data_IF_911481703056
#
_entry.id   IF_911481703056
#
_cell.length_a   1.000
_cell.length_b   1.000
_cell.length_c   1.000
_cell.angle_alpha   90.00
_cell.angle_beta   90.00
_cell.angle_gamma   90.00
#
_symmetry.space_group_name_H-M   'P 1'
#
loop_
_entity.id
_entity.type
_entity.pdbx_description
1 polymer ?
#
# COMPACT_ATOMS: atom_id res chain seq x y z
N UNK A 1 12.86 66.88 33.74
CA UNK A 1 12.14 67.55 34.76
C UNK A 1 11.72 66.17 36.17
N UNK A 2 12.37 65.98 36.68
CA UNK A 2 12.30 65.58 37.97
C UNK A 2 12.07 63.76 38.05
N UNK A 3 13.05 63.22 37.91
CA UNK A 3 14.61 62.82 39.55
C UNK A 3 13.86 61.70 40.46
N UNK A 4 14.65 60.92 39.88
CA UNK A 4 15.12 59.45 41.14
C UNK A 4 15.36 60.03 42.22
N UNK A 5 14.89 58.79 43.50
CA UNK A 5 16.34 58.73 44.02
C UNK A 5 16.45 57.35 44.41
N UNK A 6 17.75 56.50 44.39
CA UNK A 6 18.84 56.15 45.03
C UNK A 6 18.29 55.14 46.74
N UNK A 7 18.97 54.13 46.66
CA UNK A 7 19.88 53.40 47.45
C UNK A 7 19.12 52.97 48.82
N UNK A 8 19.63 51.59 49.38
CA UNK A 8 20.02 51.49 50.72
C UNK A 8 20.17 49.70 50.77
N UNK A 9 21.75 49.84 50.65
CA UNK A 9 22.36 49.05 50.97
C UNK A 9 22.45 48.27 52.70
N UNK A 10 21.92 47.12 53.36
CA UNK A 10 22.10 46.96 54.67
C UNK A 10 23.30 45.24 55.05
N UNK A 11 24.08 45.41 55.02
CA UNK A 11 24.88 44.05 55.32
C UNK A 11 25.06 43.29 56.64
N UNK A 12 25.62 42.27 56.80
CA UNK A 12 26.34 41.77 58.10
C UNK A 12 25.13 40.73 59.17
N UNK A 13 25.60 39.51 58.77
CA UNK A 13 25.95 39.24 60.49
C UNK A 13 26.50 37.64 59.94
N UNK A 14 28.15 37.23 60.53
CA UNK A 14 28.33 36.18 60.20
C UNK A 14 28.02 35.53 61.47
N UNK A 15 27.53 34.20 61.74
CA UNK A 15 27.53 33.24 62.63
C UNK A 15 28.49 31.83 62.51
N UNK A 16 29.05 31.51 63.17
CA UNK A 16 29.95 30.23 62.86
C UNK A 16 29.63 29.57 64.05
N UNK A 17 29.22 28.41 63.60
CA UNK A 17 29.07 27.18 64.74
C UNK A 17 29.47 26.29 64.06
N UNK A 18 30.59 25.58 65.02
CA UNK A 18 31.09 24.37 65.16
C UNK A 18 30.32 23.36 65.74
N UNK A 19 30.02 22.25 64.82
CA UNK A 19 30.09 20.99 65.65
C UNK A 19 30.12 19.55 64.68
N UNK A 20 31.21 19.10 65.43
CA UNK A 20 31.54 17.38 65.81
C UNK A 20 30.67 16.60 64.06
N UNK A 21 32.02 16.55 63.54
CA UNK A 21 32.35 15.09 62.73
C UNK A 21 31.20 13.74 63.69
N UNK A 22 30.49 13.07 63.19
CA UNK A 22 29.89 11.76 63.23
C UNK A 22 30.12 11.13 62.22
N UNK A 23 31.36 10.26 62.44
CA UNK A 23 31.55 9.20 60.99
C UNK A 23 30.73 8.24 60.51
N UNK A 24 29.34 8.11 60.39
CA UNK A 24 28.77 6.81 60.22
C UNK A 24 29.21 6.22 58.44
N UNK A 25 29.43 4.98 59.05
CA UNK A 25 29.91 3.97 57.82
C UNK A 25 28.77 3.79 57.00
N UNK A 26 28.56 4.60 55.87
CA UNK A 26 27.54 4.00 54.75
C UNK A 26 28.22 2.66 54.11
N UNK A 27 27.26 2.19 54.26
CA UNK A 27 27.12 0.69 53.32
C UNK A 27 27.10 1.20 52.30
N UNK A 28 27.88 1.24 51.44
CA UNK A 28 27.32 1.25 49.80
C UNK A 28 26.89 -0.15 49.31
N UNK A 29 25.50 -0.45 49.37
CA UNK A 29 25.04 -2.04 48.46
C UNK A 29 26.02 -1.62 47.01
N UNK A 30 26.45 -2.51 47.24
CA UNK A 30 27.33 -3.51 46.03
C UNK A 30 26.37 -3.51 45.29
N UNK A 31 26.48 -2.12 43.60
CA UNK A 31 25.83 -2.68 42.33
C UNK A 31 26.45 -3.57 41.93
N UNK A 32 25.02 -4.98 42.10
CA UNK A 32 25.28 -5.64 41.12
C UNK A 32 25.37 -5.13 39.70
N UNK A 33 26.31 -5.76 39.48
CA UNK A 33 26.62 -5.52 37.88
C UNK A 33 24.55 -5.88 37.41
N UNK A 34 24.55 -5.24 36.31
CA UNK A 34 23.24 -6.50 35.84
C UNK A 34 23.34 -6.77 34.36
N UNK A 35 24.32 -8.11 35.33
CA UNK A 35 24.60 -9.25 33.71
C UNK A 35 23.71 -8.92 32.69
N UNK A 36 23.70 -8.30 31.50
CA UNK A 36 23.33 -8.84 30.35
C UNK A 36 22.23 -10.17 30.34
N UNK A 37 21.22 -9.79 30.90
CA UNK A 37 19.79 -10.80 30.62
C UNK A 37 19.46 -10.27 28.72
N UNK A 38 20.55 -11.25 28.03
CA UNK A 38 20.53 -11.37 26.77
C UNK A 38 18.67 -12.17 26.83
N UNK A 39 17.88 -10.81 27.02
CA UNK A 39 16.23 -11.59 26.69
C UNK A 39 16.67 -11.78 25.12
N UNK A 40 15.90 -13.56 24.66
CA UNK A 40 16.62 -13.65 23.55
C UNK A 40 15.53 -13.39 22.98
N UNK A 41 15.36 -12.28 22.23
CA UNK A 41 14.77 -11.77 21.38
C UNK A 41 14.96 -12.61 19.89
N UNK A 42 14.00 -13.48 19.71
CA UNK A 42 13.78 -14.15 18.85
C UNK A 42 14.50 -13.14 17.31
N UNK A 43 15.71 -13.24 16.81
CA UNK A 43 16.05 -12.63 15.71
C UNK A 43 15.13 -12.66 14.58
N UNK A 44 13.55 -12.71 14.37
CA UNK A 44 12.62 -12.81 13.52
C UNK A 44 13.51 -11.90 11.88
N UNK A 45 14.08 -12.05 10.97
CA UNK A 45 14.32 -11.22 10.12
C UNK A 45 13.40 -12.22 8.72
N UNK A 46 13.54 -11.37 7.23
CA UNK A 46 12.80 -11.45 6.43
C UNK A 46 13.69 -11.57 5.35
N UNK A 47 13.27 -12.89 4.63
CA UNK A 47 13.86 -13.26 3.10
C UNK A 47 12.80 -13.12 2.16
N UNK A 48 13.23 -12.23 1.15
CA UNK A 48 12.94 -11.86 -0.24
C UNK A 48 13.61 -12.14 -1.62
N UNK A 49 12.49 -13.19 -2.21
CA UNK A 49 12.55 -14.07 -3.14
C UNK A 49 11.87 -13.32 -4.51
N UNK A 50 12.73 -13.30 -5.60
CA UNK A 50 11.76 -13.10 -6.94
C UNK A 50 11.50 -14.33 -7.22
N UNK A 51 10.81 -14.60 -7.78
CA UNK A 51 9.96 -15.87 -8.07
C UNK A 51 9.43 -15.53 -9.55
N UNK A 52 9.25 -14.38 -9.82
CA UNK A 52 9.05 -14.32 -11.42
C UNK A 52 9.41 -12.64 -11.96
N UNK A 53 10.01 -12.89 -13.71
CA UNK A 53 10.63 -12.03 -13.89
C UNK A 53 10.25 -12.06 -15.51
N UNK A 54 10.52 -10.56 -16.12
CA UNK A 54 10.35 -10.69 -17.35
C UNK A 54 11.37 -10.39 -18.23
N UNK A 55 12.30 -11.04 -17.35
CA UNK A 55 13.93 -10.90 -17.80
C UNK A 55 14.78 -10.06 -17.93
N UNK A 56 14.28 -8.63 -16.80
CA UNK A 56 14.94 -7.67 -15.98
C UNK A 56 16.27 -7.96 -14.84
N UNK A 57 15.72 -8.83 -13.52
CA UNK A 57 16.22 -9.20 -13.23
C UNK A 57 16.29 -10.94 -12.87
N UNK A 58 17.27 -11.65 -12.44
CA UNK A 58 17.59 -12.91 -11.85
C UNK A 58 15.83 -13.58 -11.02
N UNK A 59 14.87 -14.56 -11.61
CA UNK A 59 14.26 -15.31 -11.04
C UNK A 59 13.79 -16.62 -11.25
N UNK A 60 12.84 -17.40 -10.14
CA UNK A 60 12.73 -18.52 -10.69
C UNK A 60 12.03 -19.34 -12.09
N UNK A 61 11.39 -18.24 -12.51
CA UNK A 61 10.53 -18.02 -13.52
C UNK A 61 10.17 -17.13 -14.39
N UNK A 62 10.56 -17.02 -16.10
CA UNK A 62 10.49 -15.86 -17.10
C UNK A 62 9.14 -16.20 -17.14
N UNK A 63 8.69 -14.56 -17.05
CA UNK A 63 7.13 -14.19 -18.27
C UNK A 63 7.63 -12.93 -18.57
N UNK A 64 7.72 -12.81 -19.80
CA UNK A 64 7.27 -11.64 -20.59
C UNK A 64 6.49 -10.84 -21.01
N UNK A 65 5.07 -11.08 -19.99
CA UNK A 65 3.69 -10.19 -19.97
C UNK A 65 4.08 -9.77 -18.85
N UNK A 66 4.54 -10.19 -17.61
CA UNK A 66 4.75 -9.48 -16.49
C UNK A 66 5.79 -8.24 -16.76
N UNK A 67 5.54 -7.19 -16.72
CA UNK A 67 5.81 -5.36 -17.12
C UNK A 67 5.36 -4.49 -16.24
N UNK A 68 5.95 -4.11 -15.09
CA UNK A 68 5.88 -3.27 -14.51
C UNK A 68 4.67 -3.62 -13.58
N UNK A 69 4.67 -4.76 -13.02
CA UNK A 69 4.05 -5.09 -12.23
C UNK A 69 2.93 -4.63 -11.48
N UNK A 70 1.79 -3.85 -10.82
CA UNK A 70 1.02 -3.02 -9.96
C UNK A 70 0.60 -3.94 -9.04
N UNK A 71 -1.11 -3.88 -9.42
CA UNK A 71 -1.96 -4.35 -8.42
C UNK A 71 -2.09 -6.30 -8.27
N UNK A 72 -1.59 -6.55 -6.65
CA UNK A 72 -1.76 -7.91 -6.41
C UNK A 72 -3.36 -8.54 -5.96
N UNK A 73 -3.78 -9.19 -6.92
CA UNK A 73 -5.35 -9.38 -6.10
C UNK A 73 -5.66 -11.38 -6.13
N UNK A 74 -5.77 -11.92 -4.94
CA UNK A 74 -6.00 -13.35 -5.08
C UNK A 74 -7.47 -13.22 -5.37
N UNK A 75 -7.44 -14.69 -6.05
CA UNK A 75 -8.63 -15.38 -6.36
C UNK A 75 -8.65 -16.28 -5.09
N UNK A 76 -9.88 -15.92 -4.12
CA UNK A 76 -9.97 -16.80 -2.76
C UNK A 76 -10.23 -18.84 -2.89
N UNK A 77 -10.25 -18.74 -4.53
CA UNK A 77 -10.47 -20.25 -4.65
C UNK A 77 -9.02 -20.33 -5.85
N UNK A 78 -8.23 -19.61 -6.07
CA UNK A 78 -7.01 -20.25 -6.74
C UNK A 78 -6.13 -19.02 -6.81
N UNK A 79 -5.45 -18.64 -8.27
CA UNK A 79 -3.99 -18.26 -8.27
C UNK A 79 -4.38 -16.80 -7.84
N UNK A 80 -3.10 -16.30 -7.66
CA UNK A 80 -2.96 -14.70 -7.48
C UNK A 80 -3.00 -14.25 -9.08
N UNK A 81 -3.38 -12.61 -9.04
CA UNK A 81 -3.52 -12.27 -9.99
C UNK A 81 -2.65 -10.37 -9.97
N UNK A 82 -1.82 -10.45 -11.50
CA UNK A 82 -0.94 -9.31 -11.23
C UNK A 82 -1.13 -8.45 -12.29
N UNK A 83 -2.07 -7.01 -12.17
CA UNK A 83 -2.29 -6.09 -13.29
C UNK A 83 -0.85 -5.47 -13.87
N UNK A 84 -0.50 -6.23 -15.04
CA UNK A 84 1.25 -5.72 -15.67
C UNK A 84 0.77 -4.29 -16.52
N UNK A 85 1.52 -3.31 -15.98
CA UNK A 85 0.85 -1.61 -16.44
C UNK A 85 1.85 -1.83 -17.75
N UNK A 86 3.01 -2.54 -18.22
CA UNK A 86 3.46 -1.96 -18.66
C UNK A 86 3.22 -2.81 -20.27
N UNK A 87 2.75 -4.03 -20.22
CA UNK A 87 1.94 -5.14 -21.20
C UNK A 87 0.36 -4.55 -21.45
N UNK A 88 -0.10 -4.01 -20.89
CA UNK A 88 -1.53 -4.03 -20.75
C UNK A 88 -2.45 -5.26 -20.69
N UNK A 89 -1.75 -5.99 -19.86
CA UNK A 89 -2.32 -7.59 -18.99
C UNK A 89 -2.28 -7.50 -17.90
N UNK A 90 -3.18 -8.87 -17.76
CA UNK A 90 -3.04 -9.44 -16.27
C UNK A 90 -2.70 -10.65 -16.30
N UNK A 91 -1.67 -11.32 -15.49
CA UNK A 91 -1.15 -12.75 -15.67
C UNK A 91 -1.04 -13.33 -14.03
N UNK A 92 -1.26 -14.60 -13.95
CA UNK A 92 -1.40 -15.52 -12.70
C UNK A 92 -0.64 -16.30 -12.66
N UNK A 93 -0.14 -16.81 -11.56
CA UNK A 93 0.64 -17.60 -10.83
C UNK A 93 0.50 -18.00 -9.61
N UNK A 94 0.64 -19.12 -9.48
CA UNK A 94 0.95 -20.10 -8.19
C UNK A 94 2.03 -19.32 -7.27
N UNK A 95 1.83 -20.02 -5.73
CA UNK A 95 2.93 -19.43 -4.91
C UNK A 95 4.35 -19.74 -4.98
N UNK A 96 4.58 -20.62 -5.97
CA UNK A 96 5.93 -20.64 -6.35
C UNK A 96 6.66 -20.09 -7.46
N UNK A 97 5.61 -19.16 -8.19
CA UNK A 97 5.78 -18.44 -9.26
C UNK A 97 5.82 -19.01 -10.72
N UNK A 98 4.83 -20.02 -10.87
CA UNK A 98 4.58 -20.88 -12.03
C UNK A 98 3.65 -20.54 -12.72
N UNK A 99 3.78 -19.90 -13.81
CA UNK A 99 3.22 -19.03 -14.29
C UNK A 99 1.47 -20.25 -14.89
N UNK A 100 0.90 -19.60 -14.72
CA UNK A 100 -0.84 -20.20 -15.70
C UNK A 100 -0.83 -19.39 -16.78
N UNK A 101 -1.41 -20.32 -18.10
CA UNK A 101 -1.47 -19.94 -19.12
C UNK A 101 -2.23 -19.44 -19.56
N UNK A 102 -3.43 -18.81 -18.81
CA UNK A 102 -4.24 -17.57 -18.94
C UNK A 102 -3.48 -16.60 -18.68
N UNK A 103 -3.92 -15.28 -19.55
CA UNK A 103 -3.39 -13.91 -19.62
C UNK A 103 -4.81 -13.50 -20.46
N UNK A 104 -4.81 -12.02 -19.79
CA UNK A 104 -5.90 -11.30 -19.90
C UNK A 104 -5.46 -10.26 -20.49
N UNK A 105 -5.94 -9.94 -21.62
CA UNK A 105 -5.85 -8.00 -21.94
C UNK A 105 -6.82 -7.07 -21.32
N UNK A 106 -6.37 -5.84 -21.27
CA UNK A 106 -6.76 -5.03 -20.44
C UNK A 106 -6.88 -3.93 -21.43
N UNK A 107 -8.38 -3.80 -21.98
CA UNK A 107 -8.53 -2.80 -23.20
C UNK A 107 -7.61 -1.31 -22.82
N UNK A 108 -7.08 -0.51 -23.89
CA UNK A 108 -6.64 0.70 -23.91
C UNK A 108 -7.57 1.54 -23.75
N UNK A 109 -7.46 2.86 -23.50
CA UNK A 109 -8.02 4.14 -23.68
C UNK A 109 -8.27 4.57 -24.72
N UNK A 110 -9.10 5.70 -25.43
CA UNK A 110 -9.19 5.82 -26.70
C UNK A 110 -7.98 6.60 -27.11
N UNK A 111 -7.06 6.59 -27.91
CA UNK A 111 -5.93 6.47 -28.49
C UNK A 111 -4.47 6.09 -27.69
N UNK A 112 -4.67 5.25 -26.98
CA UNK A 112 -4.01 4.42 -26.33
C UNK A 112 -3.42 3.32 -27.21
N UNK A 113 -2.47 2.39 -27.36
CA UNK A 113 -1.84 1.32 -27.97
C UNK A 113 -2.48 -0.17 -27.26
N UNK A 114 -2.04 0.49 -25.38
CA UNK A 114 -2.45 -0.86 -24.82
C UNK A 114 -2.75 -0.44 -23.59
N UNK A 115 -3.63 -1.16 -22.85
CA UNK A 115 -4.29 -0.98 -21.40
C UNK A 115 -2.83 -0.44 -20.55
N UNK A 116 -3.53 0.64 -19.09
CA UNK A 116 -2.47 0.94 -18.33
C UNK A 116 -3.04 -0.04 -16.83
N UNK A 117 -2.97 -1.24 -16.86
CA UNK A 117 -3.89 -1.60 -15.47
C UNK A 117 -2.91 -1.50 -14.09
N UNK A 118 -3.67 -0.55 -13.44
CA UNK A 118 -2.85 -0.67 -11.81
C UNK A 118 -3.45 -1.27 -10.26
N UNK A 119 -4.41 -0.58 -10.05
CA UNK A 119 -5.35 -1.23 -9.18
C UNK A 119 -5.97 -2.46 -9.54
N UNK A 120 -5.91 -3.37 -8.24
CA UNK A 120 -6.65 -4.47 -9.06
C UNK A 120 -7.80 -5.10 -8.02
N UNK A 121 -8.86 -5.71 -8.20
CA UNK A 121 -9.50 -6.21 -6.89
C UNK A 121 -10.33 -7.65 -7.36
N UNK A 122 -10.38 -8.36 -6.44
CA UNK A 122 -11.33 -9.63 -6.74
C UNK A 122 -12.55 -9.33 -6.24
N UNK A 123 -14.20 -9.72 -6.92
CA UNK A 123 -15.23 -9.55 -6.85
C UNK A 123 -15.87 -10.97 -6.79
N UNK A 124 -16.14 -11.19 -5.76
CA UNK A 124 -16.32 -12.34 -5.20
C UNK A 124 -17.80 -12.59 -5.58
N UNK A 125 -18.91 -11.59 -5.95
CA UNK A 125 -20.51 -11.16 -5.51
C UNK A 125 -21.22 -11.73 -7.18
N UNK A 126 -22.49 -11.13 -7.51
CA UNK A 126 -23.19 -11.32 -8.41
C UNK A 126 -23.21 -9.90 -9.04
N UNK A 127 -22.89 -8.83 -8.51
CA UNK A 127 -23.26 -7.82 -8.93
C UNK A 127 -21.37 -7.39 -10.35
N UNK A 128 -21.43 -6.10 -10.39
CA UNK A 128 -20.26 -5.69 -11.14
C UNK A 128 -20.32 -6.54 -12.62
N UNK A 129 -21.87 -6.30 -13.14
CA UNK A 129 -21.85 -7.17 -14.40
C UNK A 129 -21.28 -6.70 -15.59
N UNK A 130 -20.42 -7.12 -15.73
CA UNK A 130 -19.45 -7.02 -17.35
C UNK A 130 -19.80 -7.07 -18.26
N UNK A 131 -20.69 -6.56 -19.13
CA UNK A 131 -21.02 -6.59 -20.76
C UNK A 131 -19.83 -6.48 -21.86
N UNK A 132 -19.93 -7.69 -22.17
CA UNK A 132 -18.97 -8.00 -23.47
C UNK A 132 -19.02 -8.71 -24.45
N UNK A 133 -18.34 -9.22 -25.17
CA UNK A 133 -18.76 -10.02 -26.26
C UNK A 133 -18.31 -11.59 -26.43
N UNK A 134 -18.25 -12.85 -26.13
CA UNK A 134 -18.05 -13.44 -26.33
C UNK A 134 -16.28 -13.55 -27.36
N UNK A 135 -15.24 -14.87 -27.46
CA UNK A 135 -14.68 -14.78 -28.59
C UNK A 135 -15.15 -15.01 -30.28
N UNK A 136 -16.15 -15.54 -30.09
CA UNK A 136 -16.65 -14.98 -31.20
C UNK A 136 -17.45 -14.13 -32.05
N UNK A 137 -17.69 -13.12 -30.92
CA UNK A 137 -18.50 -11.73 -31.55
C UNK A 137 -19.52 -11.94 -30.85
N UNK A 138 -20.38 -12.76 -29.94
CA UNK A 138 -21.78 -13.02 -29.63
C UNK A 138 -21.62 -11.83 -28.61
N UNK A 139 -23.04 -11.02 -28.11
CA UNK A 139 -23.14 -10.33 -27.05
C UNK A 139 -23.04 -11.20 -25.65
N UNK A 140 -22.28 -11.02 -24.15
CA UNK A 140 -23.08 -12.23 -23.44
C UNK A 140 -22.68 -11.01 -22.25
N UNK A 141 -23.11 -11.04 -21.15
CA UNK A 141 -23.00 -10.20 -19.97
C UNK A 141 -23.00 -11.54 -18.51
N UNK A 142 -22.06 -11.04 -17.24
CA UNK A 142 -21.79 -12.01 -16.29
C UNK A 142 -20.92 -11.07 -15.35
N UNK A 143 -21.51 -11.49 -13.74
CA UNK A 143 -20.50 -10.58 -12.68
C UNK A 143 -18.79 -10.79 -12.89
N UNK A 144 -18.11 -9.61 -13.07
CA UNK A 144 -16.50 -9.58 -12.80
C UNK A 144 -16.20 -10.29 -11.90
N UNK A 145 -15.37 -11.05 -11.92
CA UNK A 145 -14.58 -12.01 -11.23
C UNK A 145 -12.83 -10.97 -10.46
N UNK A 146 -12.69 -10.21 -11.75
CA UNK A 146 -11.54 -8.90 -11.36
C UNK A 146 -12.05 -7.92 -11.88
N UNK A 147 -11.87 -6.78 -11.16
CA UNK A 147 -11.85 -5.33 -11.81
C UNK A 147 -10.76 -4.57 -11.39
N UNK A 148 -10.62 -3.83 -12.96
CA UNK A 148 -9.17 -3.15 -12.91
C UNK A 148 -9.44 -1.57 -12.89
N UNK A 149 -8.45 -1.00 -12.50
CA UNK A 149 -8.50 0.24 -12.49
C UNK A 149 -7.25 0.77 -13.32
N UNK A 150 -7.12 1.79 -14.30
CA UNK A 150 -6.14 2.03 -15.28
C UNK A 150 -5.66 3.39 -15.08
N UNK A 151 -4.74 4.24 -15.63
CA UNK A 151 -3.69 5.25 -15.65
C UNK A 151 -4.60 5.97 -16.92
N UNK A 152 -5.23 5.15 -17.83
CA UNK A 152 -6.17 5.75 -18.81
C UNK A 152 -7.45 6.11 -18.59
N UNK A 153 -7.53 6.01 -17.27
CA UNK A 153 -8.72 6.73 -15.96
C UNK A 153 -10.17 5.64 -16.57
N UNK A 154 -10.31 4.39 -17.11
CA UNK A 154 -11.04 3.28 -17.11
C UNK A 154 -11.46 2.32 -15.97
N UNK A 155 -12.22 1.87 -15.94
CA UNK A 155 -12.19 0.92 -15.00
C UNK A 155 -12.90 -0.43 -16.12
N UNK A 156 -12.09 -1.41 -15.59
CA UNK A 156 -12.41 -2.66 -16.88
C UNK A 156 -12.76 -3.92 -15.40
N UNK A 157 -14.35 -4.52 -16.27
CA UNK A 157 -14.40 -5.99 -15.79
C UNK A 157 -13.87 -6.55 -16.69
N UNK A 158 -13.63 -8.27 -15.79
CA UNK A 158 -13.09 -9.39 -16.39
C UNK A 158 -14.12 -10.58 -16.35
N UNK A 159 -14.98 -11.13 -16.74
CA UNK A 159 -16.11 -12.10 -16.92
C UNK A 159 -15.44 -13.39 -17.22
N UNK A 160 -15.27 -14.52 -16.82
CA UNK A 160 -14.35 -15.26 -17.59
C UNK A 160 -15.66 -16.55 -18.44
N UNK A 161 -17.07 -16.19 -18.04
CA UNK A 161 -17.66 -16.58 -18.76
C UNK A 161 -18.66 -15.92 -19.40
N UNK A 162 -17.69 -14.70 -19.96
CA UNK A 162 -17.72 -13.62 -21.04
C UNK A 162 -16.74 -14.16 -22.06
N UNK A 163 -15.26 -13.65 -21.56
CA UNK A 163 -14.49 -13.78 -22.29
C UNK A 163 -13.59 -14.26 -21.51
N UNK A 164 -12.61 -15.01 -21.59
CA UNK A 164 -11.38 -15.27 -20.51
C UNK A 164 -10.24 -14.48 -21.12
N UNK A 165 -10.20 -14.10 -22.41
CA UNK A 165 -9.15 -13.58 -22.78
C UNK A 165 -8.79 -11.97 -22.39
N UNK A 166 -9.93 -11.42 -22.00
CA UNK A 166 -10.28 -9.99 -22.53
C UNK A 166 -11.30 -9.89 -21.73
N UNK A 167 -10.71 -8.73 -20.49
CA UNK A 167 -11.81 -7.85 -19.52
C UNK A 167 -12.43 -6.68 -20.77
N UNK A 168 -13.65 -5.86 -19.85
CA UNK A 168 -14.11 -4.86 -20.66
C UNK A 168 -14.50 -3.41 -20.48
N UNK A 169 -14.18 -2.43 -20.73
CA UNK A 169 -14.53 -1.38 -19.89
C UNK A 169 -16.27 -1.05 -19.54
N UNK A 170 -15.96 -0.56 -18.24
CA UNK A 170 -17.64 -0.44 -17.38
C UNK A 170 -18.14 0.66 -17.47
N UNK A 171 -16.51 1.47 -16.92
CA UNK A 171 -16.32 2.96 -17.05
C UNK A 171 -15.46 3.66 -17.60
N UNK A 172 -15.52 4.84 -18.48
CA UNK A 172 -14.52 5.40 -19.58
C UNK A 172 -14.68 6.88 -18.48
N UNK A 173 -13.58 7.15 -18.27
CA UNK A 173 -13.57 9.00 -17.80
C UNK A 173 -12.33 9.13 -18.43
N UNK A 174 -11.67 8.44 -19.36
CA UNK A 174 -10.73 9.13 -20.18
C UNK A 174 -10.92 10.31 -20.85
N UNK A 175 -12.06 10.67 -21.04
CA UNK A 175 -12.18 12.38 -21.88
C UNK A 175 -11.43 11.78 -22.99
N UNK A 176 -10.84 11.39 -23.65
CA UNK A 176 -9.54 11.08 -24.73
C UNK A 176 -8.57 11.82 -24.24
N UNK A 177 -7.99 11.92 -23.16
CA UNK A 177 -7.05 12.63 -22.56
C UNK A 177 -7.13 14.20 -22.53
N UNK A 178 -6.40 14.77 -21.59
CA UNK A 178 -6.14 16.61 -21.08
C UNK A 178 -6.95 16.50 -19.39
N UNK A 179 -6.94 17.92 -19.27
CA UNK A 179 -6.74 18.03 -18.09
C UNK A 179 -8.24 17.40 -17.02
N UNK A 180 -9.40 17.23 -18.11
CA UNK A 180 -10.83 16.03 -17.53
C UNK A 180 -10.99 15.00 -17.71
N UNK A 181 -9.73 14.10 -17.80
CA UNK A 181 -9.02 12.71 -17.77
C UNK A 181 -9.15 12.11 -16.62
N UNK A 182 -9.50 11.11 -16.17
CA UNK A 182 -8.87 10.69 -14.91
C UNK A 182 -7.74 9.68 -15.03
N UNK A 183 -7.07 9.89 -13.48
CA UNK A 183 -6.00 8.59 -13.80
C UNK A 183 -5.62 7.96 -12.28
N UNK A 184 -6.44 6.65 -12.72
CA UNK A 184 -6.80 5.88 -11.76
C UNK A 184 -5.22 4.86 -11.17
N UNK A 185 -4.97 5.47 -9.99
CA UNK A 185 -3.72 4.77 -9.13
C UNK A 185 -3.52 3.52 -8.47
N UNK A 186 -5.09 3.15 -8.01
CA UNK A 186 -5.79 2.50 -7.03
C UNK A 186 -6.98 2.12 -6.84
N UNK A 187 -7.15 0.80 -6.55
CA UNK A 187 -8.67 0.80 -6.74
C UNK A 187 -8.86 -0.35 -5.46
N UNK A 188 -9.91 -0.60 -4.71
CA UNK A 188 -10.61 -0.78 -3.66
C UNK A 188 -12.31 -1.41 -3.80
N UNK A 189 -12.16 -2.60 -3.34
CA UNK A 189 -13.70 -3.13 -3.11
C UNK A 189 -13.97 -3.14 -1.58
N UNK A 190 -15.03 -2.01 -1.19
CA UNK A 190 -15.28 -2.32 0.09
C UNK A 190 -16.85 -2.25 -0.08
N UNK A 191 -17.56 -1.86 1.13
CA UNK A 191 -18.71 -1.76 1.69
C UNK A 191 -19.53 -2.55 2.45
N UNK A 192 -20.46 -2.13 3.14
CA UNK A 192 -21.32 -2.89 4.37
C UNK A 192 -22.54 -4.19 4.05
N UNK A 193 -22.41 -5.19 4.27
CA UNK A 193 -23.49 -6.20 4.33
C UNK A 193 -23.86 -6.50 2.65
N UNK A 194 -25.01 -5.85 2.02
CA UNK A 194 -24.76 -6.58 0.99
C UNK A 194 -24.46 -5.21 -0.47
N UNK A 195 -24.21 -4.24 -0.03
CA UNK A 195 -24.07 -3.33 -1.05
C UNK A 195 -21.94 -3.22 -1.04
N UNK A 196 -22.23 -3.61 -2.07
CA UNK A 196 -21.04 -3.15 -2.63
C UNK A 196 -20.00 -1.93 -3.56
N UNK A 197 -19.46 -1.64 -2.76
CA UNK A 197 -19.04 -0.19 -3.29
C UNK A 197 -17.31 -0.37 -3.70
N UNK A 198 -17.42 0.35 -5.03
CA UNK A 198 -15.90 0.31 -5.81
C UNK A 198 -14.93 1.38 -5.57
N UNK A 199 -14.03 1.76 -5.47
CA UNK A 199 -13.26 2.57 -4.87
C UNK A 199 -11.85 3.29 -5.53
N UNK A 200 -11.90 3.93 -6.76
CA UNK A 200 -10.45 4.28 -7.38
C UNK A 200 -10.46 5.32 -7.41
N UNK A 201 -8.63 5.43 -6.77
CA UNK A 201 -7.80 6.87 -6.63
C UNK A 201 -7.51 7.44 -7.60
N UNK A 202 -8.56 8.42 -7.59
CA UNK A 202 -7.94 9.17 -9.28
C UNK A 202 -6.74 10.55 -9.02
N UNK A 203 -5.87 9.93 -9.08
CA UNK A 203 -4.86 10.83 -8.88
C UNK A 203 -4.16 11.92 -9.46
N UNK A 204 -4.71 12.27 -10.43
CA UNK A 204 -4.97 13.47 -11.35
C UNK A 204 -5.97 14.83 -10.84
N UNK A 205 -6.98 14.25 -10.41
CA UNK A 205 -8.11 15.39 -9.92
C UNK A 205 -7.60 15.47 -7.99
N UNK A 206 -7.06 14.02 -7.78
CA UNK A 206 -7.48 14.53 -5.71
C UNK A 206 -8.28 13.75 -5.32
N UNK A 207 -8.81 13.36 -5.74
CA UNK A 207 -10.41 12.79 -5.35
C UNK A 207 -10.24 11.11 -4.90
N UNK A 208 -11.08 10.48 -4.24
CA UNK A 208 -11.56 9.13 -4.70
C UNK A 208 -13.16 9.31 -5.54
N UNK A 209 -13.16 8.64 -6.62
CA UNK A 209 -14.34 8.24 -7.51
C UNK A 209 -14.73 6.70 -6.58
N UNK A 210 -16.49 6.77 -6.74
CA UNK A 210 -16.70 5.48 -5.58
C UNK A 210 -17.79 5.28 -7.00
N UNK A 211 -17.98 3.72 -7.00
CA UNK A 211 -18.96 3.27 -8.16
C UNK A 211 -19.90 2.30 -7.39
N UNK A 212 -20.98 1.95 -7.88
CA UNK A 212 -21.79 1.03 -6.70
C UNK A 212 -21.92 -0.20 -7.56
N UNK A 213 -22.38 -1.57 -7.31
CA UNK A 213 -22.24 -2.43 -7.94
C UNK A 213 -22.81 -2.39 -9.66
N UNK A 214 -23.35 -1.47 -9.82
CA UNK A 214 -24.10 -1.46 -11.47
C UNK A 214 -22.69 -0.64 -12.21
N UNK A 215 -22.11 -0.32 -11.57
CA UNK A 215 -20.43 0.00 -12.18
C UNK A 215 -20.96 2.48 -12.31
N UNK A 216 -21.82 2.27 -11.73
CA UNK A 216 -22.61 3.66 -11.60
C UNK A 216 -21.99 4.49 -10.67
N UNK A 217 -21.53 5.36 -10.74
CA UNK A 217 -21.46 6.60 -10.01
C UNK A 217 -22.10 6.79 -8.33
N UNK A 218 -20.89 7.14 -7.47
CA UNK A 218 -21.99 7.09 -6.57
C UNK A 218 -21.89 8.72 -5.73
N UNK A 219 -22.12 9.80 -5.12
CA UNK A 219 -22.04 11.08 -4.87
C UNK A 219 -22.16 10.62 -3.50
N UNK A 220 -21.05 10.80 -2.93
CA UNK A 220 -21.08 10.87 -1.56
C UNK A 220 -21.24 12.30 -0.95
N UNK A 221 -21.14 12.34 0.31
CA UNK A 221 -21.06 14.10 0.82
C UNK A 221 -20.16 14.61 0.18
N UNK A 222 -20.41 15.84 0.65
CA UNK A 222 -18.83 16.93 0.32
C UNK A 222 -18.49 16.85 1.36
N UNK A 223 -16.56 16.48 0.76
CA UNK A 223 -15.61 16.28 1.99
C UNK A 223 -15.47 15.66 1.75
N UNK A 224 -16.17 14.19 0.95
CA UNK A 224 -15.59 12.89 1.62
C UNK A 224 -14.27 12.17 0.71
N UNK A 225 -13.64 11.39 1.62
CA UNK A 225 -12.08 11.03 1.51
C UNK A 225 -11.26 12.47 1.27
N UNK A 226 -11.47 13.40 2.08
CA UNK A 226 -10.63 14.67 2.58
C UNK A 226 -10.09 14.47 3.82
N UNK A 227 -8.54 14.92 3.69
CA UNK A 227 -8.21 15.36 5.27
C UNK A 227 -7.75 17.07 4.90
N UNK A 228 -8.35 17.88 5.69
CA UNK A 228 -7.96 19.52 5.86
C UNK A 228 -6.15 19.17 6.22
N UNK A 229 -5.63 18.12 6.73
CA UNK A 229 -4.57 18.82 7.68
C UNK A 229 -3.37 17.84 6.42
N UNK A 230 -3.94 18.03 5.24
CA UNK A 230 -3.30 17.19 4.24
C UNK A 230 -2.58 18.54 3.29
N UNK A 231 -1.16 18.55 3.15
CA UNK A 231 -0.64 19.64 2.30
C UNK A 231 -0.64 19.68 0.69
N UNK A 232 -0.77 20.72 0.40
CA UNK A 232 -1.44 20.69 -0.93
C UNK A 232 -0.35 19.89 -1.72
N UNK A 233 -0.99 19.32 -3.07
CA UNK A 233 0.14 18.39 -4.04
C UNK A 233 0.01 17.18 -3.47
N UNK A 234 -0.38 16.85 -2.74
CA UNK A 234 -0.61 15.50 -2.42
C UNK A 234 -2.39 14.85 -2.54
N UNK A 235 -1.93 13.54 -3.16
CA UNK A 235 -3.39 13.25 -3.98
C UNK A 235 -3.72 11.31 -3.64
N UNK A 236 -4.42 10.97 -3.49
CA UNK A 236 -5.16 9.57 -3.01
C UNK A 236 -4.23 8.40 -4.39
N UNK A 237 -3.27 7.88 -3.76
CA UNK A 237 -2.27 6.73 -4.49
C UNK A 237 -2.97 5.49 -5.03
N UNK A 238 -2.51 4.87 -3.42
CA UNK A 238 -3.15 3.38 -3.07
C UNK A 238 -4.40 3.25 -2.16
N UNK A 239 -5.18 2.92 -2.68
CA UNK A 239 -5.75 2.50 -1.34
C UNK A 239 -6.49 0.92 -1.32
N UNK A 240 -6.85 0.66 0.03
CA UNK A 240 -7.47 -1.01 0.87
C UNK A 240 -8.06 -0.82 1.40
N UNK A 241 -9.15 -1.65 1.30
CA UNK A 241 -9.93 -2.31 2.21
C UNK A 241 -9.56 -3.40 3.18
N UNK A 242 -9.61 -2.63 4.46
CA UNK A 242 -9.07 -3.98 5.85
C UNK A 242 -10.20 -3.94 6.39
N UNK A 243 -10.90 -4.35 7.69
CA UNK A 243 -11.42 -4.60 8.71
C UNK A 243 -13.02 -3.87 8.45
N UNK A 244 -13.52 -3.32 7.20
CA UNK A 244 -14.33 -2.38 7.19
C UNK A 244 -14.10 -0.95 6.55
N UNK A 245 -12.81 -0.74 6.68
CA UNK A 245 -12.87 0.96 6.71
C UNK A 245 -11.55 0.83 4.96
N UNK A 246 -11.12 2.21 4.92
CA UNK A 246 -10.11 1.88 3.75
C UNK A 246 -9.21 2.84 3.83
N UNK A 247 -8.06 2.56 3.71
CA UNK A 247 -6.92 2.58 4.07
C UNK A 247 -6.15 3.43 2.80
N UNK A 248 -6.28 4.87 3.08
CA UNK A 248 -5.57 5.48 1.41
C UNK A 248 -4.20 6.07 1.86
N UNK A 249 -3.65 5.72 0.83
CA UNK A 249 -2.31 6.48 0.74
C UNK A 249 -2.28 7.70 -0.24
N UNK A 250 -1.12 8.57 0.30
CA UNK A 250 -1.51 9.93 -0.63
C UNK A 250 0.40 9.76 -1.14
N UNK A 251 0.08 10.12 -2.44
CA UNK A 251 1.47 10.52 -2.67
C UNK A 251 1.77 12.12 -3.40
N UNK A 252 2.89 12.63 -3.14
CA UNK A 252 2.80 13.80 -3.89
C UNK A 252 3.01 13.92 -5.17
N UNK A 253 2.32 14.59 -5.61
CA UNK A 253 2.17 14.49 -7.30
C UNK A 253 3.22 15.62 -8.02
N UNK A 254 3.55 15.38 -9.13
CA UNK A 254 4.00 16.02 -9.92
C UNK A 254 3.59 17.31 -10.70
N UNK A 255 4.06 18.18 -11.40
CA UNK A 255 3.60 19.59 -11.92
C UNK A 255 1.82 18.89 -12.49
N UNK A 256 1.87 18.03 -13.71
CA UNK A 256 0.98 17.66 -14.44
C UNK A 256 -0.03 16.81 -13.52
N UNK A 257 0.11 16.43 -12.30
CA UNK A 257 -0.70 15.60 -11.31
C UNK A 257 -1.04 14.21 -12.32
N UNK A 258 -0.07 13.95 -13.18
CA UNK A 258 0.14 12.42 -13.35
C UNK A 258 1.40 11.51 -12.94
N UNK A 259 1.62 12.25 -12.34
CA UNK A 259 2.84 10.85 -11.61
C UNK A 259 3.38 11.26 -10.04
N UNK A 260 3.70 10.50 -9.28
CA UNK A 260 4.27 11.27 -8.15
C UNK A 260 5.46 11.35 -8.06
N UNK A 261 6.13 12.24 -7.39
CA UNK A 261 7.66 12.94 -6.48
C UNK A 261 7.84 12.00 -5.43
N UNK A 262 8.68 10.93 -6.01
CA UNK A 262 9.29 10.49 -4.70
C UNK A 262 10.46 11.42 -4.13
N UNK A 263 10.29 11.04 -2.44
CA UNK A 263 11.44 11.88 -1.67
C UNK A 263 10.90 10.81 -0.18
N UNK A 264 12.00 11.10 0.59
CA UNK A 264 11.54 11.04 1.85
C UNK A 264 11.07 11.36 2.63
N UNK A 265 9.75 11.13 3.07
CA UNK A 265 8.76 12.03 3.74
C UNK A 265 7.52 12.37 3.14
N UNK A 266 7.64 12.06 1.73
CA UNK A 266 6.78 12.22 0.67
C UNK A 266 5.93 11.20 0.80
N UNK A 267 4.77 11.19 1.72
CA UNK A 267 3.66 10.20 1.82
C UNK A 267 2.81 10.44 3.07
N UNK A 268 1.77 10.36 3.04
CA UNK A 268 0.58 9.66 4.10
C UNK A 268 -0.26 9.01 3.64
N UNK A 269 -0.58 8.24 5.21
CA UNK A 269 -1.94 7.11 5.17
C UNK A 269 -3.18 7.84 5.55
N UNK A 270 -4.04 8.01 5.35
CA UNK A 270 -5.40 8.43 6.10
C UNK A 270 -6.29 6.98 6.27
N UNK A 271 -7.17 6.30 7.04
CA UNK A 271 -8.11 5.72 7.50
C UNK A 271 -9.59 6.88 7.11
N UNK A 272 -10.43 6.42 6.30
CA UNK A 272 -11.36 6.42 6.25
C UNK A 272 -12.60 5.29 6.27
N UNK A 273 -13.53 5.79 6.63
CA UNK A 273 -15.12 4.86 6.27
C UNK A 273 -15.47 4.55 5.01
N UNK A 274 -16.55 3.60 4.98
CA UNK A 274 -17.06 3.27 3.20
C UNK A 274 -17.60 4.63 2.78
N UNK A 275 -18.51 5.65 3.87
CA UNK A 275 -18.67 7.06 3.26
C UNK A 275 -17.70 7.81 2.56
N UNK A 276 -16.48 7.60 2.80
CA UNK A 276 -15.48 8.68 2.71
C UNK A 276 -14.71 9.67 3.82
N UNK A 277 -15.73 9.48 5.34
CA UNK A 277 -15.27 10.37 6.23
C UNK A 277 -14.40 9.67 6.86
N UNK A 278 -13.32 10.92 7.35
CA UNK A 278 -11.63 10.75 8.09
C UNK A 278 -11.90 9.74 9.18
N UNK A 279 -11.85 8.88 9.30
CA UNK A 279 -11.31 8.37 10.41
C UNK A 279 -10.67 8.54 11.15
N UNK A 280 -8.68 8.73 10.99
CA UNK A 280 -7.85 8.71 11.19
C UNK A 280 -6.48 8.46 10.44
N UNK A 281 -5.88 10.04 10.70
CA UNK A 281 -4.53 10.41 9.69
C UNK A 281 -3.63 9.25 10.85
N UNK A 282 -3.30 8.10 9.49
CA UNK A 282 -2.41 7.27 10.43
C UNK A 282 -1.30 6.83 10.15
N UNK A 283 -0.83 7.45 9.35
CA UNK A 283 0.70 7.54 9.51
C UNK A 283 1.27 8.52 8.33
N UNK A 284 2.22 9.23 8.64
CA UNK A 284 2.43 10.56 7.94
C UNK A 284 4.46 10.76 7.76
N UNK A 285 4.71 11.58 6.66
CA UNK A 285 5.98 11.63 6.64
C UNK A 285 7.11 10.62 7.00
N UNK A 286 8.05 11.31 7.75
CA UNK A 286 9.03 9.95 8.20
C UNK A 286 9.53 9.26 7.39
N UNK A 287 9.36 7.53 7.14
CA UNK A 287 9.84 6.80 6.15
C UNK A 287 8.99 6.54 4.81
N UNK A 288 7.97 7.31 5.01
CA UNK A 288 7.27 7.26 4.13
C UNK A 288 7.55 7.93 2.36
N UNK A 289 7.79 7.13 1.60
CA UNK A 289 8.27 8.14 0.32
C UNK A 289 7.57 7.00 -1.02
N UNK A 290 6.31 8.01 -1.71
CA UNK A 290 5.20 7.40 -2.46
C UNK A 290 4.60 6.09 -1.92
N UNK A 291 4.01 6.25 -0.56
CA UNK A 291 3.57 4.82 -0.53
C UNK A 291 2.62 4.47 -1.16
N UNK A 292 2.15 3.10 -1.49
CA UNK A 292 1.31 2.79 -2.39
C UNK A 292 0.33 0.99 -1.88
N UNK A 293 1.68 0.38 -2.42
CA UNK A 293 0.66 -0.95 -0.92
C UNK A 293 0.61 -0.77 0.66
N UNK A 294 -0.71 -1.44 0.65
CA UNK A 294 -1.05 -1.77 2.13
C UNK A 294 -1.85 -3.36 2.66
N UNK A 295 -1.09 -3.30 3.61
CA UNK A 295 -1.38 -5.11 4.19
C UNK A 295 -1.45 -5.11 5.20
N UNK A 296 -2.33 -6.17 6.06
CA UNK A 296 -2.53 -6.32 7.07
C UNK A 296 -1.53 -7.91 7.49
N UNK A 297 -0.62 -7.55 8.16
CA UNK A 297 0.35 -8.90 8.78
C UNK A 297 -0.45 -9.77 9.56
N UNK A 298 -0.32 -11.01 8.78
CA UNK A 298 -0.96 -11.98 10.02
C UNK A 298 -0.36 -12.52 11.20
N UNK A 299 -0.66 -13.06 12.25
CA UNK A 299 -0.24 -12.79 13.42
C UNK A 299 0.85 -13.34 13.78
N UNK A 300 0.81 -14.71 12.78
CA UNK A 300 2.40 -15.48 12.40
C UNK A 300 3.63 -14.63 11.74
N UNK A 301 3.09 -13.62 11.14
CA UNK A 301 4.26 -13.18 10.48
C UNK A 301 5.52 -12.54 11.21
N UNK A 302 6.07 -13.75 11.77
CA UNK A 302 7.05 -12.94 12.53
C UNK A 302 6.98 -12.12 13.43
N UNK A 303 8.23 -11.01 13.53
CA UNK A 303 8.25 -9.89 14.34
C UNK A 303 7.22 -8.84 14.40
N UNK A 304 6.37 -8.90 12.98
CA UNK A 304 5.66 -7.50 12.65
C UNK A 304 4.13 -8.46 12.53
N UNK A 305 4.03 -9.14 12.81
CA UNK A 305 2.43 -10.19 12.87
C UNK A 305 1.91 -8.90 13.96
N UNK A 306 0.69 -9.02 12.41
CA UNK A 306 -0.97 -8.37 13.30
C UNK A 306 -0.54 -6.70 12.62
N UNK A 307 0.63 -6.54 12.73
CA UNK A 307 0.79 -4.86 12.39
C UNK A 307 0.83 -4.79 10.62
N UNK A 308 -0.08 -3.18 10.85
CA UNK A 308 0.06 -2.84 8.95
C UNK A 308 1.22 -2.82 8.34
N UNK A 309 1.34 -3.10 7.22
CA UNK A 309 2.68 -2.77 6.65
C UNK A 309 2.21 -2.01 5.31
N UNK A 310 3.43 -1.29 5.37
CA UNK A 310 3.37 -0.16 3.83
C UNK A 310 4.26 -0.36 3.23
N UNK A 311 4.11 -0.15 2.04
CA UNK A 311 5.18 -0.40 0.81
C UNK A 311 5.58 0.81 0.32
N UNK A 312 6.32 0.95 0.26
CA UNK A 312 6.65 2.49 -0.90
C UNK A 312 6.96 2.17 -1.74
N UNK A 313 6.59 2.91 -2.64
CA UNK A 313 7.25 2.73 -4.23
C UNK A 313 8.52 3.33 -4.42
N UNK A 314 8.65 4.79 -3.83
CA UNK A 314 10.13 5.93 -3.96
C UNK A 314 10.86 4.99 -3.45
N UNK A 315 11.26 4.12 -3.03
CA UNK A 315 12.65 3.81 -2.38
C UNK A 315 12.47 2.30 -2.20
N UNK A 316 11.46 1.18 -2.39
CA UNK A 316 11.04 -0.13 -2.06
C UNK A 316 11.15 -0.75 -1.30
N UNK A 317 11.25 -0.03 -0.12
CA UNK A 317 10.97 -0.23 1.33
C UNK A 317 9.29 -0.64 2.35
N UNK A 318 9.53 -1.28 2.83
CA UNK A 318 8.12 -2.21 3.47
C UNK A 318 8.40 -1.80 5.24
N UNK A 319 7.48 -0.62 5.59
CA UNK A 319 7.51 -0.69 6.72
C UNK A 319 6.18 -1.08 7.38
N UNK A 320 6.46 -1.37 9.14
CA UNK A 320 5.44 -1.88 9.66
C UNK A 320 5.20 -0.72 10.53
N UNK A 321 3.63 -0.85 11.18
CA UNK A 321 2.88 0.61 11.55
C UNK A 321 2.26 -0.60 12.97
N UNK A 322 1.81 0.00 13.79
CA UNK A 322 1.00 -0.54 14.65
C UNK A 322 -0.93 -0.31 14.22
N UNK A 323 -1.32 -1.34 14.52
CA UNK A 323 -2.09 -1.14 13.48
C UNK A 323 -3.88 -0.45 13.51
N UNK A 324 -3.85 0.06 15.17
CA UNK A 324 -4.67 0.95 16.10
C UNK A 324 -3.82 2.22 15.88
N UNK A 325 -2.57 2.12 16.36
CA UNK A 325 -2.18 4.03 16.60
C UNK A 325 -1.30 4.23 15.51
N UNK A 326 -1.01 3.54 14.60
CA UNK A 326 -0.44 3.94 13.04
C UNK A 326 1.15 4.08 13.65
N UNK A 327 1.79 4.01 14.80
CA UNK A 327 2.95 4.21 14.89
C UNK A 327 3.77 3.69 14.37
N UNK A 328 4.87 3.57 13.89
CA UNK A 328 5.82 3.34 13.37
C UNK A 328 6.70 2.07 13.96
N UNK A 329 6.64 0.66 13.68
CA UNK A 329 6.97 0.18 14.73
C UNK A 329 8.74 -0.91 13.95
N UNK A 330 8.84 -0.42 13.04
CA UNK A 330 10.18 -0.20 11.70
C UNK A 330 9.67 -0.90 10.61
N UNK A 331 10.91 -1.41 9.87
CA UNK A 331 11.66 -1.67 8.41
C UNK A 331 11.74 -3.30 8.35
N UNK A 332 11.12 -3.37 7.51
CA UNK A 332 11.70 -5.49 7.02
C UNK A 332 13.27 -5.26 6.83
N UNK A 333 13.25 -6.23 7.77
CA UNK A 333 14.89 -6.41 7.59
C UNK A 333 15.49 -7.44 7.13
N UNK A 334 16.52 -8.24 6.11
CA UNK A 334 16.88 -9.65 6.49
C UNK A 334 17.89 -10.08 7.60
N UNK A 335 18.08 -11.16 7.41
CA UNK A 335 19.61 -11.86 8.35
C UNK A 335 20.76 -11.30 8.48
N UNK A 336 20.85 -10.06 7.69
CA UNK A 336 22.42 -9.41 8.39
C UNK A 336 21.64 -7.69 8.71
N UNK A 337 20.50 -7.64 8.99
CA UNK A 337 20.16 -6.08 9.34
C UNK A 337 20.05 -5.08 8.66
N UNK A 338 20.05 -5.48 7.21
CA UNK A 338 19.75 -4.34 5.84
C UNK A 338 18.25 -4.32 5.63
N UNK A 339 17.76 -2.99 5.25
CA UNK A 339 16.16 -2.96 4.87
C UNK A 339 16.29 -3.90 3.95
N UNK A 340 14.59 -4.50 4.02
CA UNK A 340 14.83 -5.25 2.42
C UNK A 340 14.29 -3.88 1.66
N UNK A 341 14.61 -4.19 0.32
CA UNK A 341 13.87 -3.38 -0.66
C UNK A 341 13.65 -3.94 -2.41
N UNK A 342 12.43 -3.65 -2.46
CA UNK A 342 11.80 -4.51 -3.82
C UNK A 342 12.05 -2.59 -4.50
N UNK A 343 13.00 -2.65 -5.74
CA UNK A 343 12.74 -1.93 -6.81
C UNK A 343 11.39 -1.80 -7.28
N UNK A 344 11.32 0.00 -7.22
CA UNK A 344 9.55 -0.23 -8.30
C UNK A 344 8.52 -1.15 -7.28
N UNK A 345 8.33 -1.28 -6.19
CA UNK A 345 7.29 -1.93 -5.27
C UNK A 345 5.78 -1.28 -5.48
N UNK A 346 5.28 -1.91 -5.70
CA UNK A 346 3.61 -1.34 -6.20
C UNK A 346 3.01 -2.15 -5.33
N UNK A 347 2.49 -3.14 -5.88
CA UNK A 347 1.23 -4.16 -5.31
C UNK A 347 2.02 -5.01 -3.87
N UNK A 348 1.09 -5.29 -3.20
CA UNK A 348 1.23 -6.40 -1.88
C UNK A 348 0.09 -7.37 -1.66
N UNK A 349 0.09 -8.19 -0.97
CA UNK A 349 -1.32 -8.98 -0.15
C UNK A 349 -0.42 -10.33 -0.02
N UNK A 350 -0.99 -11.01 1.56
CA UNK A 350 -1.00 -11.95 2.28
C UNK A 350 -1.62 -12.96 1.12
N UNK A 351 -0.91 -13.92 1.20
CA UNK A 351 -1.20 -15.86 -0.13
C UNK A 351 -3.17 -15.87 0.54
N UNK A 352 -3.74 -16.58 0.07
CA UNK A 352 -4.51 -17.28 0.62
C UNK A 352 -4.76 -18.59 1.08
N UNK A 353 -3.78 -19.43 1.01
CA UNK A 353 -3.77 -20.83 1.38
C UNK A 353 -3.56 -21.68 1.08
N UNK A 354 -4.08 -21.77 -0.58
CA UNK A 354 -3.88 -22.45 -1.67
C UNK A 354 -2.85 -22.44 -2.51
N UNK A 355 -2.42 -23.21 -3.15
CA UNK A 355 -1.70 -22.99 -4.84
C UNK A 355 0.01 -23.01 -4.45
N UNK A 356 0.01 -23.75 -2.95
CA UNK A 356 1.32 -22.70 -2.44
C UNK A 356 1.53 -21.45 -2.42
N UNK A 357 0.25 -21.02 -1.94
CA UNK A 357 0.44 -19.62 -1.46
C UNK A 357 0.16 -19.09 0.02
N UNK A 358 0.63 -19.78 0.87
CA UNK A 358 0.49 -19.56 2.43
C UNK A 358 -0.04 -18.06 3.42
N UNK A 359 -0.49 -18.13 4.05
CA UNK A 359 -1.53 -16.99 4.46
C UNK A 359 -0.39 -16.42 5.33
N UNK A 360 0.79 -16.71 5.60
CA UNK A 360 1.79 -15.70 6.27
C UNK A 360 2.99 -15.58 5.37
N UNK A 361 3.13 -15.87 4.06
CA UNK A 361 3.50 -15.10 3.03
C UNK A 361 3.10 -13.79 2.63
N UNK A 362 4.23 -13.37 2.24
CA UNK A 362 3.32 -11.93 1.53
C UNK A 362 3.99 -11.39 0.25
N UNK A 363 3.02 -11.36 -1.06
CA UNK A 363 3.39 -11.63 -2.46
C UNK A 363 3.46 -10.49 -2.79
N UNK A 364 4.49 -9.77 -3.79
CA UNK A 364 4.36 -8.45 -3.98
C UNK A 364 5.02 -8.43 -5.69
N UNK A 365 4.12 -7.55 -6.15
CA UNK A 365 4.30 -6.71 -7.87
C UNK A 365 5.05 -5.45 -7.97
N UNK A 366 6.26 -5.41 -8.49
CA UNK A 366 7.20 -4.37 -8.81
C UNK A 366 7.37 -4.32 -10.19
N UNK A 367 7.69 -2.81 -10.57
CA UNK A 367 8.30 -2.02 -12.09
C UNK A 367 9.70 -1.80 -11.48
N UNK A 368 11.05 -2.55 -11.72
CA UNK A 368 12.28 -2.54 -11.47
C UNK A 368 12.64 -1.88 -12.54
N UNK A 369 13.76 -0.97 -12.18
CA UNK A 369 14.74 -0.54 -13.42
C UNK A 369 13.92 1.22 -13.89
N UNK A 370 13.12 1.59 -13.36
CA UNK A 370 12.68 2.54 -13.26
C UNK A 370 11.21 2.15 -13.82
N UNK A 371 10.77 1.55 -13.99
CA UNK A 371 9.76 0.49 -14.28
C UNK A 371 9.63 -0.05 -15.72
N UNK A 372 10.85 -0.35 -16.14
CA UNK A 372 10.63 -0.68 -17.56
C UNK A 372 10.92 -2.37 -17.62
N UNK A 373 11.43 -3.15 -16.06
CA UNK A 373 11.19 -4.55 -15.71
C UNK A 373 10.01 -4.75 -15.60
N UNK A 374 9.79 -5.98 -15.06
CA UNK A 374 8.71 -6.84 -13.96
C UNK A 374 8.99 -7.64 -13.23
N UNK A 375 8.49 -7.85 -12.00
CA UNK A 375 8.86 -8.90 -10.81
C UNK A 375 7.29 -9.30 -10.43
N UNK A 376 7.78 -10.66 -9.66
CA UNK A 376 6.44 -11.18 -8.82
C UNK A 376 7.41 -11.73 -7.93
N UNK A 377 7.29 -11.55 -6.58
CA UNK A 377 8.44 -11.68 -5.30
C UNK A 377 7.46 -12.32 -4.02
N UNK A 378 8.05 -13.42 -3.33
CA UNK A 378 7.59 -13.38 -1.83
C UNK A 378 8.38 -12.72 -0.99
N UNK A 379 7.69 -12.22 0.03
CA UNK A 379 8.94 -12.35 1.71
C UNK A 379 8.28 -13.20 2.91
N UNK A 380 9.07 -13.50 3.07
CA UNK A 380 8.75 -14.66 4.29
C UNK A 380 9.43 -14.10 5.78
N UNK A 381 8.84 -14.29 6.82
CA UNK A 381 9.84 -14.30 7.84
C UNK A 381 10.27 -15.62 7.98
N UNK A 382 11.30 -15.15 8.94
CA UNK A 382 12.50 -16.60 9.03
C UNK A 382 12.87 -16.73 10.21
N UNK A 383 11.92 -17.38 11.43
CA UNK A 383 12.99 -17.41 12.93
C UNK A 383 14.21 -18.18 12.37
N UNK A 384 15.32 -17.78 13.66
CA UNK A 384 16.51 -17.97 14.00
C UNK A 384 16.22 -19.20 14.85
#
# INVERSE_FOLDING_TARGET
>A
MFTLPERRRAARARASVSCALLSIAALAPALASADDVESGWNHDFYEARTLVSDGSVPADFPDGNLKNGWGVAFNPQGFVWVADNGTGKATLYDGTGKPNPLVVAIPPAPGETAGTPTGIVFSGGADFITNGTTPTGAPLSGPARFIFATEGGQISGWAPNVNTATAFVMVDNSHGGGAEHAIYKGLALGGGGTTHLLYAADFHHSRVDVFDGAFKPVTLPAGAFTDRHLPRGYAPFGIQAINGDLFVTFAKQDKAAEDEIAGRGFGFVDVFDPNGKLVQRFAERGVLNAPWGVAIAPSSYGRFGGAILIGNFGDGTLNAYGPITGHFLGSLRDGHGRRIRVDGLWGMQFGNGLLQQPTNSLFVAAGPNGEEGGTYSVINAVSR
#
